data_IF_479934383510
#
_entry.id   IF_479934383510
#
_cell.length_a   1.000
_cell.length_b   1.000
_cell.length_c   1.000
_cell.angle_alpha   90.00
_cell.angle_beta   90.00
_cell.angle_gamma   90.00
#
_symmetry.space_group_name_H-M   'P 1'
#
loop_
_entity.id
_entity.type
_entity.pdbx_description
1 polymer ?
#
# COMPACT_ATOMS: atom_id res chain seq x y z
N UNK A 1 -8.02 -58.39 -12.88
CA UNK A 1 -6.57 -58.76 -13.50
C UNK A 1 -6.88 -57.11 -12.28
N UNK A 2 -5.43 -57.13 -11.77
CA UNK A 2 -5.47 -56.30 -10.44
C UNK A 2 -4.34 -54.96 -11.21
N UNK A 3 -5.17 -53.88 -11.66
CA UNK A 3 -4.37 -52.68 -11.96
C UNK A 3 -3.41 -52.16 -10.61
N UNK A 4 -2.05 -52.60 -10.45
CA UNK A 4 -1.35 -52.10 -9.73
C UNK A 4 -0.69 -50.37 -10.20
N UNK A 5 -1.61 -49.62 -8.85
CA UNK A 5 -1.61 -48.01 -9.69
C UNK A 5 0.53 -47.66 -9.11
N UNK A 6 1.19 -47.40 -10.53
CA UNK A 6 2.15 -46.86 -9.88
C UNK A 6 2.39 -45.45 -8.99
N UNK A 7 3.37 -46.03 -7.80
CA UNK A 7 2.68 -44.84 -6.99
C UNK A 7 4.02 -44.11 -7.61
N UNK A 8 3.39 -42.98 -8.03
CA UNK A 8 4.06 -41.73 -8.56
C UNK A 8 4.97 -40.71 -7.23
N UNK A 9 6.34 -41.19 -7.07
CA UNK A 9 7.16 -40.45 -5.98
C UNK A 9 7.08 -38.91 -6.18
N UNK A 10 6.14 -38.37 -5.84
CA UNK A 10 5.88 -36.94 -5.74
C UNK A 10 7.12 -36.17 -5.19
N UNK A 11 8.33 -36.27 -6.00
CA UNK A 11 9.65 -35.51 -5.19
C UNK A 11 9.20 -34.46 -5.06
N UNK A 12 9.19 -33.95 -3.29
CA UNK A 12 9.46 -32.23 -2.94
C UNK A 12 9.88 -31.98 -4.08
N UNK A 13 9.78 -30.78 -4.84
CA UNK A 13 10.60 -29.86 -5.50
C UNK A 13 10.69 -29.24 -4.14
N UNK A 14 12.02 -28.98 -3.56
CA UNK A 14 12.26 -27.86 -2.99
C UNK A 14 12.62 -27.26 -3.84
N UNK A 15 11.31 -25.97 -3.64
CA UNK A 15 11.98 -24.51 -4.66
C UNK A 15 13.21 -24.21 -3.77
N UNK A 16 14.16 -24.32 -4.06
CA UNK A 16 15.47 -23.81 -3.17
C UNK A 16 15.61 -22.92 -3.54
N UNK A 17 15.07 -22.00 -2.85
CA UNK A 17 14.89 -20.51 -2.78
C UNK A 17 16.59 -19.54 -3.45
N UNK A 18 16.85 -19.15 -4.16
CA UNK A 18 18.04 -18.75 -4.32
C UNK A 18 18.69 -17.65 -3.02
N UNK A 19 19.54 -18.25 -2.55
CA UNK A 19 20.65 -17.80 -1.33
C UNK A 19 20.01 -15.92 -1.73
N UNK A 20 19.48 -15.79 -0.62
CA UNK A 20 19.20 -13.99 -0.28
C UNK A 20 20.67 -13.44 -0.81
N UNK A 21 20.18 -12.40 -1.66
CA UNK A 21 21.86 -11.53 -1.59
C UNK A 21 22.13 -11.21 -0.42
N UNK A 22 23.74 -10.85 0.27
CA UNK A 22 23.92 -10.42 1.51
C UNK A 22 23.81 -9.49 1.78
N UNK A 23 23.02 -9.70 2.79
CA UNK A 23 21.96 -8.00 3.76
C UNK A 23 22.97 -7.32 3.61
N UNK A 24 22.81 -5.97 2.92
CA UNK A 24 23.16 -4.92 2.96
C UNK A 24 22.56 -4.04 4.02
N UNK A 25 23.46 -3.72 5.10
CA UNK A 25 23.17 -3.13 6.25
C UNK A 25 22.50 -1.68 5.67
N UNK A 26 23.78 -1.35 5.58
CA UNK A 26 23.71 0.67 5.26
C UNK A 26 22.41 0.78 4.17
N UNK A 27 22.18 -0.36 3.21
CA UNK A 27 21.01 -0.14 2.72
C UNK A 27 19.68 0.19 3.61
N UNK A 28 19.85 -0.99 4.59
CA UNK A 28 18.15 -1.11 5.25
C UNK A 28 18.28 0.10 6.42
N UNK A 29 19.51 0.83 6.72
CA UNK A 29 19.74 1.89 7.98
C UNK A 29 19.33 2.85 7.15
N UNK A 30 19.75 3.40 5.92
CA UNK A 30 19.24 4.28 4.97
C UNK A 30 17.87 4.19 4.53
N UNK A 31 17.12 3.30 4.12
CA UNK A 31 15.92 3.17 3.88
C UNK A 31 15.25 3.52 4.83
N UNK A 32 15.15 3.07 6.55
CA UNK A 32 14.93 3.56 7.77
C UNK A 32 14.46 4.72 7.89
N UNK A 33 15.85 5.51 7.41
CA UNK A 33 16.08 7.28 7.65
C UNK A 33 15.64 7.77 6.65
N UNK A 34 15.07 7.46 5.56
CA UNK A 34 14.03 7.94 4.65
C UNK A 34 12.75 7.92 5.32
N UNK A 35 11.95 6.41 5.62
CA UNK A 35 10.91 6.31 5.87
C UNK A 35 10.66 6.96 7.37
N UNK A 36 11.25 7.84 7.77
CA UNK A 36 10.96 8.64 8.61
C UNK A 36 10.83 9.48 8.21
N UNK A 37 11.21 10.52 7.22
CA UNK A 37 10.85 11.78 6.02
C UNK A 37 9.48 11.32 5.76
N UNK A 38 9.38 10.15 5.18
CA UNK A 38 8.06 10.07 4.31
C UNK A 38 6.99 9.45 5.53
N UNK A 39 7.02 8.86 6.62
CA UNK A 39 6.42 9.10 8.26
C UNK A 39 5.74 10.78 8.27
N UNK A 40 6.83 11.47 8.43
CA UNK A 40 5.90 12.78 8.65
C UNK A 40 5.03 13.60 7.71
N UNK A 41 5.12 13.38 6.33
CA UNK A 41 4.40 13.46 5.26
C UNK A 41 2.85 12.56 5.59
N UNK A 42 2.75 11.51 5.76
CA UNK A 42 2.40 10.49 6.34
C UNK A 42 1.19 10.74 7.45
N UNK A 43 1.85 11.16 8.53
CA UNK A 43 1.29 12.29 9.61
C UNK A 43 0.40 13.47 9.29
N UNK A 44 1.36 14.36 8.11
CA UNK A 44 0.32 15.50 7.68
C UNK A 44 -0.97 14.99 7.38
N UNK A 45 -0.67 13.74 6.19
CA UNK A 45 -1.99 13.40 5.73
C UNK A 45 -2.56 13.32 6.38
N UNK A 46 -2.85 12.02 7.74
CA UNK A 46 -3.76 11.83 8.12
C UNK A 46 -4.14 12.73 9.34
N UNK A 47 -3.77 13.61 9.65
CA UNK A 47 -3.93 14.70 10.95
C UNK A 47 -4.61 15.97 9.24
N UNK A 48 -4.61 16.16 8.38
CA UNK A 48 -5.41 16.84 7.99
C UNK A 48 -6.92 16.63 7.21
N UNK A 49 -6.65 15.24 7.06
CA UNK A 49 -7.71 14.28 6.41
C UNK A 49 -9.41 14.26 7.91
N UNK A 50 -8.22 13.93 8.98
CA UNK A 50 -9.17 13.52 10.27
C UNK A 50 -9.60 15.19 10.94
N UNK A 51 -8.61 16.62 10.27
CA UNK A 51 -9.27 17.51 10.70
C UNK A 51 -10.05 18.00 9.89
N UNK A 52 -10.85 17.97 9.15
CA UNK A 52 -11.56 18.69 7.92
C UNK A 52 -12.27 17.75 7.29
N UNK A 53 -13.70 17.83 7.41
CA UNK A 53 -14.62 17.17 7.00
C UNK A 53 -14.99 17.36 5.50
N UNK A 54 -14.99 18.69 5.46
CA UNK A 54 -14.67 19.45 3.74
C UNK A 54 -13.69 18.57 2.93
N UNK A 55 -12.43 18.63 3.35
CA UNK A 55 -11.52 17.77 2.39
C UNK A 55 -11.88 16.50 2.12
N UNK A 56 -11.87 15.24 3.23
CA UNK A 56 -12.73 14.07 3.31
C UNK A 56 -13.45 13.60 2.57
N UNK A 57 -15.03 15.05 2.35
CA UNK A 57 -15.79 15.10 1.74
C UNK A 57 -15.31 14.88 0.09
N UNK A 58 -14.54 15.89 -0.57
CA UNK A 58 -13.64 16.20 -1.48
C UNK A 58 -13.18 14.82 -2.27
N UNK A 59 -12.40 14.37 -0.71
CA UNK A 59 -12.05 12.84 -1.25
C UNK A 59 -12.63 12.01 -1.73
N UNK A 60 -13.55 11.62 -1.11
CA UNK A 60 -14.70 10.41 -1.61
C UNK A 60 -15.25 11.09 -2.70
N UNK A 61 -15.88 12.37 -2.94
CA UNK A 61 -16.51 12.10 -4.17
C UNK A 61 -15.60 12.33 -5.81
N UNK A 62 -14.26 12.31 -5.56
CA UNK A 62 -13.18 11.81 -6.27
C UNK A 62 -13.03 10.54 -6.62
N UNK A 63 -12.83 10.06 -5.08
CA UNK A 63 -13.02 8.42 -5.28
C UNK A 63 -13.97 7.50 -6.33
N UNK A 64 -15.64 8.18 -5.16
CA UNK A 64 -16.50 8.25 -6.43
C UNK A 64 -16.62 7.91 -7.88
N UNK A 65 -16.18 9.04 -8.31
CA UNK A 65 -15.99 8.82 -9.79
C UNK A 65 -14.76 8.64 -10.32
N UNK A 66 -13.81 7.79 -9.37
CA UNK A 66 -12.25 7.07 -9.97
C UNK A 66 -11.70 8.22 -10.25
N UNK A 67 -12.10 9.42 -10.02
CA UNK A 67 -10.85 10.17 -10.11
C UNK A 67 -9.45 10.39 -9.39
N UNK A 68 -8.22 9.84 -9.84
CA UNK A 68 -7.06 9.39 -9.25
C UNK A 68 -6.85 10.70 -9.58
N UNK A 69 -6.54 11.80 -9.96
CA UNK A 69 -5.85 12.37 -10.61
C UNK A 69 -6.27 13.57 -9.81
N UNK A 70 -7.50 14.20 -9.55
CA UNK A 70 -8.33 15.21 -8.45
C UNK A 70 -7.46 14.51 -7.05
N UNK A 71 -7.63 12.91 -6.49
CA UNK A 71 -7.15 12.79 -5.44
C UNK A 71 -5.72 13.13 -5.02
N UNK A 72 -4.87 12.78 -6.06
CA UNK A 72 -3.76 12.98 -5.78
C UNK A 72 -3.05 14.47 -5.66
N UNK A 73 -3.55 15.08 -6.55
CA UNK A 73 -3.70 16.76 -6.11
C UNK A 73 -4.04 17.10 -4.78
N UNK A 74 -5.15 16.63 -4.36
CA UNK A 74 -5.71 17.18 -3.38
C UNK A 74 -4.18 17.11 -2.16
N UNK A 75 -3.92 15.59 -2.24
CA UNK A 75 -2.88 15.01 -1.22
C UNK A 75 -1.68 16.09 -1.21
N UNK A 76 -1.66 16.73 -2.51
CA UNK A 76 -0.32 17.09 -2.74
C UNK A 76 -0.10 18.44 -2.57
N UNK A 77 -1.75 19.33 -2.32
CA UNK A 77 -2.22 20.02 -1.79
C UNK A 77 -1.82 20.90 -0.39
N UNK A 78 -2.30 19.26 0.71
CA UNK A 78 -1.46 19.31 1.94
C UNK A 78 -0.23 19.41 2.33
N UNK A 79 0.81 19.69 1.15
CA UNK A 79 2.36 19.88 1.44
C UNK A 79 3.19 18.70 1.91
N UNK A 80 2.80 17.61 0.98
CA UNK A 80 3.50 16.23 0.87
C UNK A 80 4.38 16.35 0.05
N UNK A 81 5.92 16.18 0.22
CA UNK A 81 7.04 16.39 -0.76
C UNK A 81 7.06 15.03 -1.23
N UNK A 82 6.87 14.42 -1.31
CA UNK A 82 7.03 12.69 -1.49
C UNK A 82 5.71 12.36 -2.65
N UNK A 83 6.07 11.22 -3.50
CA UNK A 83 5.32 10.97 -4.55
C UNK A 83 3.68 10.15 -3.89
N UNK A 84 3.00 10.62 -4.83
CA UNK A 84 2.13 9.96 -4.18
C UNK A 84 1.14 9.18 -5.35
N UNK A 85 0.93 7.73 -4.85
CA UNK A 85 -0.02 7.11 -5.62
C UNK A 85 -1.61 6.81 -4.72
N UNK A 86 -2.31 6.31 -5.50
CA UNK A 86 -3.66 5.51 -4.67
C UNK A 86 -4.56 4.89 -5.08
N UNK A 87 -5.34 3.71 -4.75
CA UNK A 87 -6.04 3.21 -5.17
C UNK A 87 -7.07 2.93 -4.16
N UNK A 88 -8.29 2.49 -4.17
CA UNK A 88 -9.61 2.88 -3.78
C UNK A 88 -10.30 1.85 -4.55
N UNK A 89 -11.45 1.45 -3.49
CA UNK A 89 -12.70 1.24 -3.93
C UNK A 89 -14.15 1.45 -3.02
N UNK A 90 -14.86 1.17 -3.42
CA UNK A 90 -16.22 1.46 -2.37
C UNK A 90 -15.96 1.59 -0.56
N UNK A 91 -15.23 0.50 -0.64
CA UNK A 91 -14.76 0.60 0.87
C UNK A 91 -13.89 1.79 1.46
N UNK A 92 -12.95 1.71 0.66
CA UNK A 92 -11.51 2.55 1.16
C UNK A 92 -10.61 2.59 -0.25
N UNK A 93 -9.49 3.46 0.83
CA UNK A 93 -8.40 3.98 0.10
C UNK A 93 -6.90 3.51 0.93
N UNK A 94 -6.21 3.25 -0.21
CA UNK A 94 -4.90 3.48 -0.10
C UNK A 94 -4.41 4.10 -0.79
N UNK A 95 -3.34 4.87 0.31
CA UNK A 95 -2.61 5.80 -0.27
C UNK A 95 -1.21 5.60 0.02
N UNK A 96 -0.51 5.67 -1.09
CA UNK A 96 0.98 5.43 -0.92
C UNK A 96 1.99 6.43 -1.32
N UNK A 97 2.71 6.82 -0.49
CA UNK A 97 4.06 7.88 -0.88
C UNK A 97 5.15 6.97 -0.99
N UNK A 98 6.00 7.37 -2.00
CA UNK A 98 6.81 6.92 -2.41
C UNK A 98 8.24 7.50 -2.71
N UNK A 99 9.11 7.04 -1.74
CA UNK A 99 10.29 7.26 -1.73
C UNK A 99 11.38 6.40 -2.41
N UNK A 100 12.83 7.22 -2.81
CA UNK A 100 13.82 5.97 -3.78
C UNK A 100 14.01 5.05 -3.22
N UNK A 101 14.23 4.40 -1.98
CA UNK A 101 14.58 3.43 -1.25
C UNK A 101 13.36 3.20 0.11
N UNK A 102 12.36 3.72 0.17
CA UNK A 102 10.93 3.05 1.15
C UNK A 102 9.85 3.50 0.16
N UNK A 103 8.81 3.15 0.96
CA UNK A 103 7.52 3.30 0.43
C UNK A 103 6.75 3.30 1.88
N UNK A 104 5.52 3.74 1.76
CA UNK A 104 4.67 3.88 3.23
C UNK A 104 3.47 3.42 2.96
N UNK A 105 2.47 2.99 3.22
CA UNK A 105 1.11 3.10 2.34
C UNK A 105 -0.22 2.95 3.97
N UNK A 106 -0.83 3.86 2.99
CA UNK A 106 -1.60 4.29 4.52
C UNK A 106 -3.15 3.66 4.11
N UNK A 107 -3.81 2.89 4.50
CA UNK A 107 -5.26 2.37 4.13
C UNK A 107 -6.31 2.94 5.17
N UNK A 108 -7.27 3.40 4.70
CA UNK A 108 -8.50 4.34 5.33
C UNK A 108 -9.36 3.83 4.65
N UNK A 109 -10.59 3.19 5.79
CA UNK A 109 -11.84 3.14 5.45
C UNK A 109 -12.65 4.12 5.58
N UNK A 110 -13.77 3.71 4.76
CA UNK A 110 -14.96 4.95 4.52
C UNK A 110 -16.11 3.88 4.72
N UNK A 111 -15.97 2.86 4.46
CA UNK A 111 -17.22 1.54 4.40
C UNK A 111 -17.55 1.12 6.09
N UNK A 112 -19.13 0.97 6.61
CA UNK A 112 -19.00 0.09 7.76
C UNK A 112 -19.15 -1.05 7.30
N UNK A 113 -18.84 -1.26 6.40
CA UNK A 113 -19.43 -2.86 5.84
C UNK A 113 -17.78 -3.75 5.85
N UNK A 114 -17.90 -4.72 6.78
CA UNK A 114 -16.65 -4.81 7.09
C UNK A 114 -15.62 -6.13 6.21
N UNK A 115 -16.25 -6.29 4.80
CA UNK A 115 -16.03 -7.45 3.96
C UNK A 115 -15.18 -7.28 3.01
N UNK A 116 -14.67 -6.23 2.93
CA UNK A 116 -13.71 -5.80 1.20
C UNK A 116 -12.66 -5.00 1.66
N UNK A 117 -12.19 -4.39 2.78
CA UNK A 117 -11.31 -3.41 3.37
C UNK A 117 -10.25 -4.37 2.53
N UNK A 118 -9.51 -5.21 3.34
CA UNK A 118 -8.70 -5.98 2.77
C UNK A 118 -7.81 -6.40 1.51
N UNK A 119 -9.26 -6.66 0.52
CA UNK A 119 -9.11 -6.47 -0.69
C UNK A 119 -8.66 -6.15 -1.32
N UNK A 120 -8.26 -4.96 -1.32
CA UNK A 120 -7.57 -3.86 -2.71
C UNK A 120 -5.93 -4.34 -2.55
N UNK A 121 -5.76 -4.84 -3.78
CA UNK A 121 -4.66 -5.16 -4.23
C UNK A 121 -4.11 -4.06 -4.83
N UNK A 122 -2.53 -3.81 -4.16
CA UNK A 122 -1.44 -3.05 -3.59
C UNK A 122 -0.76 -2.84 -5.28
#
# INVERSE_FOLDING_TARGET
MRYRYPWFYVYPYEVRRPPAPANNIDTFIRSAKQAAGIFADAQLVLSRIAGSRELSRRILTAAEQSDKQTIRRLIKQMGVRHEVDTVFNPDGIYISLIGTQSRMILALRWSEDRNHFASIRL
#
